data_IF_311037303835
#
_entry.id   IF_311037303835
#
_cell.length_a   1.000
_cell.length_b   1.000
_cell.length_c   1.000
_cell.angle_alpha   90.00
_cell.angle_beta   90.00
_cell.angle_gamma   90.00
#
_symmetry.space_group_name_H-M   'P 1'
#
loop_
_entity.id
_entity.type
_entity.pdbx_description
1 polymer ?
#
# COMPACT_ATOMS: atom_id res chain seq x y z
N UNK A 1 -11.33 2.84 -7.63
CA UNK A 1 -11.09 2.68 -6.19
C UNK A 1 -10.67 1.04 -6.00
N UNK A 2 -9.53 0.71 -6.15
CA UNK A 2 -9.10 -1.04 -5.63
C UNK A 2 -9.23 -1.73 -4.65
N UNK A 3 -9.66 -3.11 -4.88
CA UNK A 3 -10.41 -3.95 -3.68
C UNK A 3 -9.31 -5.15 -3.40
N UNK A 4 -8.23 -5.10 -4.70
CA UNK A 4 -7.24 -6.04 -4.82
C UNK A 4 -6.13 -5.15 -5.52
N UNK A 5 -4.94 -6.31 -4.99
CA UNK A 5 -3.62 -6.10 -5.91
C UNK A 5 -3.13 -7.42 -5.75
N UNK A 6 -2.26 -7.31 -6.56
CA UNK A 6 -0.68 -8.23 -6.86
C UNK A 6 0.59 -7.72 -6.52
N UNK A 7 1.51 -8.42 -5.78
CA UNK A 7 2.24 -7.98 -5.05
C UNK A 7 3.25 -9.56 -4.84
N UNK A 8 3.80 -10.03 -5.76
CA UNK A 8 4.71 -11.70 -6.43
C UNK A 8 6.29 -11.54 -6.52
N UNK A 9 6.48 -10.51 -6.93
CA UNK A 9 8.04 -10.98 -7.37
C UNK A 9 8.88 -10.68 -6.13
N UNK A 10 10.17 -10.80 -5.88
CA UNK A 10 10.81 -10.16 -4.80
C UNK A 10 10.79 -8.32 -4.65
N UNK A 11 11.69 -8.83 -3.77
CA UNK A 11 11.56 -7.02 -2.81
C UNK A 11 12.39 -6.26 -3.99
N UNK A 12 13.35 -7.01 -4.27
CA UNK A 12 14.96 -6.73 -5.24
C UNK A 12 14.33 -6.04 -6.27
N UNK A 13 13.02 -6.30 -6.92
CA UNK A 13 12.50 -5.82 -8.30
C UNK A 13 11.91 -4.34 -8.27
N UNK A 14 11.49 -4.26 -6.96
CA UNK A 14 10.97 -3.36 -6.61
C UNK A 14 11.39 -2.03 -6.38
N UNK A 15 12.75 -2.64 -5.34
CA UNK A 15 13.60 -1.36 -5.20
C UNK A 15 14.70 -1.10 -6.37
N UNK A 16 15.45 -2.32 -7.23
CA UNK A 16 15.65 -1.49 -8.28
C UNK A 16 14.71 -0.59 -9.66
N UNK A 17 13.88 -1.13 -9.51
CA UNK A 17 12.45 -0.01 -10.17
C UNK A 17 12.41 1.27 -9.36
N UNK A 18 12.44 1.29 -8.20
CA UNK A 18 12.24 2.61 -7.31
C UNK A 18 13.71 3.46 -7.25
N UNK A 19 14.93 3.11 -8.13
CA UNK A 19 16.22 3.61 -8.02
C UNK A 19 16.90 3.77 -6.78
N UNK A 20 16.28 2.91 -5.87
CA UNK A 20 16.99 2.53 -4.06
C UNK A 20 18.34 1.75 -4.37
N UNK A 21 18.85 1.53 -5.29
CA UNK A 21 19.95 0.20 -5.54
C UNK A 21 21.22 1.40 -5.06
N UNK A 22 22.09 1.12 -3.72
CA UNK A 22 22.43 1.43 -3.15
C UNK A 22 22.39 1.89 -1.36
N UNK A 23 21.13 1.88 -0.71
CA UNK A 23 20.37 1.85 0.18
C UNK A 23 20.50 0.48 0.97
N UNK A 24 20.77 0.41 2.12
CA UNK A 24 21.52 -0.09 3.28
C UNK A 24 20.63 -1.59 3.50
N UNK A 25 19.84 -1.95 2.25
CA UNK A 25 18.77 -3.36 2.08
C UNK A 25 19.33 -4.38 2.14
N UNK A 26 18.66 -5.44 3.12
CA UNK A 26 19.31 -6.57 2.73
C UNK A 26 18.74 -7.38 1.39
N UNK A 27 19.31 -7.66 0.70
CA UNK A 27 19.36 -8.10 -0.64
C UNK A 27 18.41 -9.08 -0.11
N UNK A 28 17.23 -9.36 -1.12
CA UNK A 28 16.14 -10.72 -0.65
C UNK A 28 15.64 -11.26 -2.17
N UNK A 29 15.75 -11.88 -2.57
CA UNK A 29 15.52 -12.40 -4.24
C UNK A 29 14.08 -13.35 -3.99
N UNK A 30 13.58 -13.71 -2.97
CA UNK A 30 12.74 -14.67 -2.71
C UNK A 30 11.34 -13.82 -3.18
N UNK A 31 10.45 -14.46 -4.28
CA UNK A 31 9.42 -14.11 -4.45
C UNK A 31 8.15 -13.89 -3.30
N UNK A 32 8.02 -12.25 -3.24
CA UNK A 32 6.82 -12.64 -2.27
C UNK A 32 5.58 -13.00 -2.49
N UNK A 33 5.07 -13.62 -3.72
CA UNK A 33 4.67 -14.37 -4.46
C UNK A 33 3.06 -14.32 -3.73
N UNK A 34 2.38 -13.36 -4.02
CA UNK A 34 1.18 -12.34 -3.59
C UNK A 34 0.29 -12.28 -4.76
N UNK A 35 -0.14 -13.11 -5.44
CA UNK A 35 -0.97 -12.65 -6.55
C UNK A 35 -2.55 -12.04 -6.24
N UNK A 36 -2.96 -12.08 -4.94
CA UNK A 36 -4.31 -11.77 -4.90
C UNK A 36 -4.43 -11.63 -3.34
N UNK A 37 -3.79 -10.28 -3.26
CA UNK A 37 -3.42 -9.20 -2.23
C UNK A 37 -5.07 -8.43 -1.68
N UNK A 38 -5.64 -8.77 -0.60
CA UNK A 38 -6.86 -8.33 -0.31
C UNK A 38 -6.99 -7.88 1.25
N UNK A 39 -7.84 -6.81 1.31
CA UNK A 39 -7.93 -5.82 2.36
C UNK A 39 -8.07 -7.07 3.70
N UNK A 40 -7.31 -6.30 4.80
CA UNK A 40 -7.52 -6.95 6.05
C UNK A 40 -6.37 -7.85 6.43
N UNK A 41 -5.44 -7.81 5.61
CA UNK A 41 -4.23 -8.77 5.52
C UNK A 41 -3.07 -7.59 5.44
N UNK A 42 -2.20 -8.13 6.52
CA UNK A 42 -0.62 -7.35 6.04
C UNK A 42 0.09 -7.12 4.89
N UNK A 43 0.29 -6.37 4.41
CA UNK A 43 0.83 -6.05 2.98
C UNK A 43 2.68 -5.39 3.24
N UNK A 44 3.39 -5.77 2.76
CA UNK A 44 4.50 -5.09 2.45
C UNK A 44 4.63 -3.44 1.73
N UNK A 45 4.89 -2.79 2.67
CA UNK A 45 4.43 -1.42 2.73
C UNK A 45 6.20 -0.69 2.71
N UNK A 46 6.05 0.22 1.98
CA UNK A 46 7.26 0.91 1.64
C UNK A 46 7.23 2.40 2.51
N UNK A 47 7.49 2.73 3.87
CA UNK A 47 7.99 4.21 4.26
C UNK A 47 9.17 4.68 4.51
N UNK A 48 9.31 5.50 4.80
CA UNK A 48 10.44 6.51 4.94
C UNK A 48 10.38 7.19 6.74
N UNK A 49 11.44 7.00 7.44
CA UNK A 49 11.27 6.93 8.67
C UNK A 49 12.89 7.08 9.24
N UNK A 50 13.34 8.66 9.61
CA UNK A 50 14.62 8.41 10.04
C UNK A 50 15.60 9.05 8.51
N UNK A 51 14.89 9.60 7.97
CA UNK A 51 15.90 9.34 6.65
C UNK A 51 16.30 7.90 6.18
N UNK A 52 15.51 7.09 6.71
CA UNK A 52 15.65 5.90 6.10
C UNK A 52 14.23 5.00 5.56
N UNK A 53 14.53 4.29 4.40
CA UNK A 53 13.72 3.77 3.90
C UNK A 53 13.10 2.28 4.72
N UNK A 54 11.97 2.25 4.78
CA UNK A 54 11.80 0.72 6.00
C UNK A 54 10.69 0.31 5.57
N UNK A 55 10.37 -1.14 4.92
CA UNK A 55 9.71 -2.29 4.86
C UNK A 55 9.26 -3.03 5.91
N UNK A 56 7.53 -2.85 6.12
CA UNK A 56 6.79 -3.05 7.03
C UNK A 56 5.84 -3.81 7.13
N UNK A 57 5.37 -5.26 7.31
CA UNK A 57 4.07 -5.66 6.84
C UNK A 57 3.17 -5.00 7.60
N UNK A 58 2.15 -4.38 6.92
CA UNK A 58 1.18 -3.37 7.58
C UNK A 58 0.25 -3.38 7.25
N UNK A 59 -1.09 -3.79 7.90
CA UNK A 59 -2.50 -4.04 8.10
C UNK A 59 -3.47 -2.90 6.93
N UNK A 60 -3.57 -3.57 5.77
CA UNK A 60 -4.33 -3.07 5.04
C UNK A 60 -6.18 -2.65 4.83
N UNK A 61 -6.19 -1.73 5.80
CA UNK A 61 -7.52 -0.84 6.50
C UNK A 61 -7.62 -0.23 7.43
N UNK A 62 -8.00 1.20 7.73
CA UNK A 62 -8.06 2.54 8.54
C UNK A 62 -9.29 2.75 9.05
N UNK A 63 -9.46 3.03 10.24
CA UNK A 63 -10.38 3.45 11.35
C UNK A 63 -9.51 4.13 12.20
N UNK A 64 -9.38 4.81 12.50
CA UNK A 64 -9.24 6.01 13.69
C UNK A 64 -10.13 5.51 14.91
N UNK A 65 -9.88 5.74 16.13
CA UNK A 65 -10.47 5.53 17.50
C UNK A 65 -12.14 5.51 17.46
N UNK A 66 -12.32 7.01 16.90
CA UNK A 66 -13.71 7.25 16.86
C UNK A 66 -14.31 6.75 15.90
N UNK A 67 -14.31 5.91 14.85
CA UNK A 67 -14.71 4.82 13.46
C UNK A 67 -15.26 3.83 14.37
N UNK A 68 -16.45 3.86 13.76
CA UNK A 68 -17.28 2.50 14.55
C UNK A 68 -17.63 1.40 12.94
N UNK A 69 -17.30 1.56 12.24
CA UNK A 69 -17.80 1.06 10.88
C UNK A 69 -16.69 0.18 10.30
N UNK A 70 -16.43 -0.31 9.40
CA UNK A 70 -15.81 -1.10 8.78
C UNK A 70 -14.66 -0.49 7.82
N UNK A 71 -13.23 -0.77 8.31
CA UNK A 71 -12.27 0.14 7.93
C UNK A 71 -12.00 0.21 6.76
N UNK A 72 -11.66 1.74 6.47
CA UNK A 72 -11.68 2.08 5.16
C UNK A 72 -10.25 1.80 4.19
N UNK A 73 -10.55 1.45 3.28
CA UNK A 73 -9.51 0.80 2.13
C UNK A 73 -9.01 1.46 1.49
N UNK A 74 -9.06 2.84 1.08
CA UNK A 74 -8.72 3.90 0.05
C UNK A 74 -9.31 5.29 0.58
N UNK A 75 -8.10 6.29 0.55
CA UNK A 75 -8.10 7.41 0.43
C UNK A 75 -8.30 8.56 -1.11
N UNK A 76 -9.62 9.41 -1.30
CA UNK A 76 -9.60 9.90 -2.54
C UNK A 76 -8.71 11.54 -2.56
N UNK A 77 -7.65 11.02 -3.92
CA UNK A 77 -6.88 12.15 -3.96
C UNK A 77 -7.02 13.34 -3.47
N UNK A 78 -8.32 14.02 -3.94
CA UNK A 78 -9.09 15.26 -4.06
C UNK A 78 -9.21 16.02 -2.12
N UNK A 79 -9.83 14.90 -1.53
CA UNK A 79 -10.24 15.55 -0.17
C UNK A 79 -9.03 14.76 0.99
N UNK A 80 -8.23 13.88 0.79
CA UNK A 80 -7.18 13.25 1.86
C UNK A 80 -6.09 13.98 2.07
N UNK A 81 -5.50 15.63 2.05
CA UNK A 81 -5.23 16.24 2.36
C UNK A 81 -5.49 17.66 3.23
N UNK A 82 -6.29 17.45 3.00
CA UNK A 82 -7.66 18.53 3.62
C UNK A 82 -8.72 18.17 4.70
N UNK A 83 -9.44 16.74 4.63
CA UNK A 83 -10.38 15.98 5.52
C UNK A 83 -9.74 15.73 6.63
N UNK A 84 -10.89 15.70 7.97
CA UNK A 84 -10.98 15.21 8.76
C UNK A 84 -10.08 13.96 8.94
N UNK A 85 -10.49 12.85 8.19
CA UNK A 85 -10.41 11.72 8.29
C UNK A 85 -8.75 11.38 8.24
N UNK A 86 -8.31 12.09 7.28
CA UNK A 86 -7.07 11.45 6.43
C UNK A 86 -5.80 12.68 6.45
N UNK A 87 -6.37 14.09 6.69
CA UNK A 87 -5.04 14.69 7.30
C UNK A 87 -3.74 14.72 8.08
N UNK A 88 -4.30 13.88 9.17
CA UNK A 88 -2.75 13.30 9.97
C UNK A 88 -1.59 12.49 9.03
N UNK A 89 -2.81 11.09 8.12
CA UNK A 89 -1.91 10.54 7.76
C UNK A 89 -1.41 11.06 6.71
N UNK A 90 -2.10 12.08 5.84
CA UNK A 90 -1.20 12.73 4.40
C UNK A 90 0.07 13.85 5.48
N UNK A 91 -0.22 13.90 6.24
CA UNK A 91 0.80 14.61 7.16
C UNK A 91 2.19 14.48 7.38
N UNK A 92 2.18 12.87 8.23
CA UNK A 92 3.12 11.96 8.79
C UNK A 92 3.18 10.69 8.71
N UNK A 93 1.96 10.15 7.62
CA UNK A 93 1.77 8.45 7.54
C UNK A 93 1.85 8.09 6.02
N UNK A 94 2.68 8.91 5.19
CA UNK A 94 2.91 8.52 3.46
C UNK A 94 3.92 7.40 3.56
N UNK A 95 3.27 6.96 2.67
CA UNK A 95 4.02 5.27 2.78
C UNK A 95 3.40 4.96 1.08
N UNK A 96 4.54 4.29 0.29
CA UNK A 96 4.47 3.51 -1.40
C UNK A 96 3.71 2.02 -0.75
N UNK A 97 2.99 1.28 -1.32
CA UNK A 97 2.60 0.19 -1.69
C UNK A 97 3.01 -0.16 -3.40
N UNK A 98 3.90 -0.81 -3.11
CA UNK A 98 4.49 -1.28 -4.77
C UNK A 98 3.71 -2.84 -5.17
N UNK A 99 3.55 -2.73 -6.23
CA UNK A 99 2.41 -3.50 -6.91
C UNK A 99 2.96 -3.96 -8.68
N UNK A 100 2.89 -5.25 -8.75
CA UNK A 100 2.50 -5.67 -10.07
C UNK A 100 1.61 -5.13 -10.85
N UNK A 101 0.57 -5.20 -10.33
CA UNK A 101 -0.52 -3.85 -10.76
C UNK A 101 -1.62 -4.29 -10.26
N UNK A 102 -2.96 -3.79 -10.24
CA UNK A 102 -4.34 -3.85 -9.64
C UNK A 102 -5.49 -4.47 -10.21
N UNK A 103 -6.39 -5.04 -9.25
CA UNK A 103 -7.42 -5.42 -10.15
C UNK A 103 -9.08 -5.07 -10.09
N UNK A 104 -9.94 -4.66 -11.07
CA UNK A 104 -10.63 -3.98 -10.97
C UNK A 104 -12.07 -5.04 -11.80
N UNK A 105 -13.04 -4.69 -11.25
CA UNK A 105 -14.24 -5.75 -11.98
C UNK A 105 -15.09 -4.37 -12.63
N UNK A 106 -15.17 -5.05 -13.97
CA UNK A 106 -16.12 -4.19 -14.89
C UNK A 106 -17.33 -4.22 -14.68
N UNK A 107 -18.23 -3.13 -14.14
CA UNK A 107 -19.96 -3.40 -14.57
C UNK A 107 -20.07 -3.27 -15.87
N UNK A 108 -20.84 -4.68 -16.26
CA UNK A 108 -21.43 -5.08 -17.31
C UNK A 108 -23.38 -4.42 -17.40
N UNK A 109 -23.39 -3.85 -17.89
CA UNK A 109 -25.19 -3.58 -18.05
C UNK A 109 -25.40 -4.72 -18.87
N UNK A 110 -26.39 -5.63 -17.72
CA UNK A 110 -27.08 -6.35 -18.49
C UNK A 110 -28.15 -5.78 -18.65
N UNK A 111 -28.36 -6.23 -19.92
CA UNK A 111 -29.70 -5.18 -21.00
C UNK A 111 -31.00 -6.70 -20.64
#
# INVERSE_FOLDING_TARGET
>A
MCGRFAQYQSRDVYFDALGAAGSDYVHDPEPIGRYNVAPGTNVLLLSERDSELKLDPVYWGYGPEWWDKQPLINARGETASSGRMFKPLWAHGRAVVFADGWYEWVRREVA
#
